data_IF_144894550103
#
_entry.id   IF_144894550103
#
_cell.length_a   1.000
_cell.length_b   1.000
_cell.length_c   1.000
_cell.angle_alpha   90.00
_cell.angle_beta   90.00
_cell.angle_gamma   90.00
#
_symmetry.space_group_name_H-M   'P 1'
#
loop_
_entity.id
_entity.type
_entity.pdbx_description
1 polymer ?
#
# COMPACT_ATOMS: atom_id res chain seq x y z
N UNK A 1 5.56 3.63 -28.96
CA UNK A 1 6.35 3.04 -27.81
C UNK A 1 5.62 4.02 -26.94
N UNK A 2 4.77 2.59 -26.19
CA UNK A 2 4.28 3.30 -24.99
C UNK A 2 5.44 3.79 -23.90
N UNK A 3 5.10 5.24 -23.52
CA UNK A 3 5.93 5.80 -22.29
C UNK A 3 5.46 4.99 -20.95
N UNK A 4 6.72 4.95 -20.07
CA UNK A 4 6.63 4.11 -18.84
C UNK A 4 5.36 5.31 -17.57
N UNK A 5 4.79 4.29 -17.34
CA UNK A 5 3.71 4.77 -16.89
C UNK A 5 4.13 5.05 -15.22
N UNK A 6 3.19 6.25 -14.72
CA UNK A 6 3.73 6.73 -13.46
C UNK A 6 3.60 5.40 -12.36
N UNK A 7 3.95 5.00 -11.48
CA UNK A 7 3.85 3.81 -10.61
C UNK A 7 2.94 5.46 -9.32
N UNK A 8 2.13 4.69 -8.57
CA UNK A 8 1.73 5.01 -7.93
C UNK A 8 1.43 3.77 -6.70
N UNK A 9 1.70 4.12 -5.52
CA UNK A 9 1.57 2.80 -4.51
C UNK A 9 0.80 3.12 -3.11
N UNK A 10 -0.15 2.13 -3.25
CA UNK A 10 -1.16 1.55 -2.34
C UNK A 10 -0.10 1.00 -1.15
N UNK A 11 -0.25 1.78 0.28
CA UNK A 11 0.83 1.22 1.28
C UNK A 11 -0.38 0.14 2.32
N UNK A 12 -0.03 -1.02 2.59
CA UNK A 12 -0.45 -1.70 3.45
C UNK A 12 -0.26 -0.93 5.21
N UNK A 13 -0.58 -1.02 6.19
CA UNK A 13 -0.04 -1.02 7.59
C UNK A 13 0.92 -1.56 7.51
N UNK A 14 1.22 -2.55 7.14
CA UNK A 14 2.78 -3.24 7.50
C UNK A 14 3.76 -2.38 7.10
N UNK A 15 3.75 -1.19 5.95
CA UNK A 15 5.04 -0.60 5.46
C UNK A 15 4.89 0.12 6.44
N UNK A 16 3.98 1.18 6.88
CA UNK A 16 4.64 2.23 7.93
C UNK A 16 4.80 1.57 8.94
N UNK A 17 4.75 0.52 9.60
CA UNK A 17 5.18 -0.32 10.59
C UNK A 17 6.50 -0.03 10.40
N UNK A 18 6.91 -0.63 9.27
CA UNK A 18 8.29 -1.56 8.58
C UNK A 18 9.08 -0.25 8.45
N UNK A 19 8.31 1.19 7.85
CA UNK A 19 9.53 2.02 7.62
C UNK A 19 9.75 2.81 9.10
N UNK A 20 9.02 2.63 10.02
CA UNK A 20 9.11 3.51 11.05
C UNK A 20 10.08 2.38 12.05
N UNK A 21 10.67 0.95 11.58
CA UNK A 21 11.51 0.33 12.51
C UNK A 21 12.68 0.54 12.16
N UNK A 22 13.01 1.10 10.49
CA UNK A 22 13.73 0.89 9.65
C UNK A 22 14.53 2.59 9.25
N UNK A 23 13.89 3.45 9.97
CA UNK A 23 14.18 4.59 9.17
C UNK A 23 15.61 5.16 10.18
N UNK A 24 15.76 4.60 11.01
CA UNK A 24 17.38 5.36 10.99
C UNK A 24 18.40 4.08 10.49
N UNK A 25 18.26 3.30 10.03
CA UNK A 25 19.04 2.56 9.01
C UNK A 25 18.98 3.30 7.56
N UNK A 26 18.78 4.02 7.29
CA UNK A 26 18.18 4.93 5.75
C UNK A 26 19.52 5.62 5.79
N UNK A 27 20.51 5.40 4.59
CA UNK A 27 21.67 6.14 4.47
C UNK A 27 20.79 7.91 3.97
N UNK A 28 20.11 8.48 4.61
CA UNK A 28 19.26 9.86 4.30
C UNK A 28 18.88 10.06 2.99
N UNK A 29 17.49 10.37 2.94
CA UNK A 29 16.54 10.98 2.89
C UNK A 29 15.75 10.60 4.06
N UNK A 30 15.21 12.01 4.99
CA UNK A 30 14.45 11.85 5.93
C UNK A 30 12.98 11.25 5.17
N UNK A 31 12.33 9.78 5.54
CA UNK A 31 11.82 8.73 4.87
C UNK A 31 10.81 9.43 4.99
N UNK A 32 10.32 10.27 6.47
CA UNK A 32 8.82 10.70 6.65
C UNK A 32 8.28 12.25 5.52
N UNK A 33 9.40 13.09 5.76
CA UNK A 33 9.01 14.10 4.35
C UNK A 33 9.43 13.17 3.09
N UNK A 34 9.78 12.46 2.23
CA UNK A 34 9.86 11.62 0.97
C UNK A 34 8.18 11.45 0.93
N UNK A 35 7.85 10.47 2.07
CA UNK A 35 6.51 9.75 1.98
C UNK A 35 5.45 11.18 1.88
N UNK A 36 5.92 12.00 2.52
CA UNK A 36 4.71 13.50 2.54
C UNK A 36 4.63 14.16 0.90
N UNK A 37 6.05 13.92 0.39
CA UNK A 37 6.54 14.41 -0.89
C UNK A 37 5.60 13.05 -2.48
N UNK A 38 5.60 12.18 -1.84
CA UNK A 38 4.70 11.02 -1.93
C UNK A 38 3.41 11.05 -2.47
N UNK A 39 2.79 11.75 -1.08
CA UNK A 39 1.22 11.54 -0.84
C UNK A 39 1.24 12.95 -1.38
N UNK A 40 1.69 14.47 -1.67
CA UNK A 40 1.17 15.24 -2.16
C UNK A 40 1.70 15.11 -3.87
N UNK A 41 2.64 14.58 -4.42
CA UNK A 41 2.26 14.24 -5.95
C UNK A 41 1.50 13.29 -6.02
N UNK A 42 0.58 12.72 -5.60
CA UNK A 42 -0.44 11.05 -5.47
C UNK A 42 0.06 10.25 -5.96
N UNK A 43 1.51 10.22 -5.93
CA UNK A 43 1.98 8.39 -5.75
C UNK A 43 1.94 7.80 -4.51
N UNK A 44 1.56 8.32 -3.73
CA UNK A 44 0.89 7.76 -2.59
C UNK A 44 -0.42 7.80 -2.25
N UNK A 45 -0.99 6.61 -1.86
CA UNK A 45 -2.10 6.64 -1.24
C UNK A 45 -2.39 5.24 -0.38
N UNK A 46 -3.77 5.31 0.68
CA UNK A 46 -3.73 3.89 1.21
C UNK A 46 -5.40 4.24 1.61
N UNK A 47 -5.70 3.18 2.45
CA UNK A 47 -6.77 2.89 2.40
C UNK A 47 -7.41 3.28 3.54
N UNK A 48 -8.47 3.70 4.06
CA UNK A 48 -9.36 4.32 5.71
C UNK A 48 -8.64 3.26 6.25
N UNK A 49 -9.32 1.96 5.87
CA UNK A 49 -8.81 0.84 7.11
C UNK A 49 -7.08 0.56 7.57
N UNK A 50 -6.51 1.21 6.70
CA UNK A 50 -4.92 0.62 7.21
C UNK A 50 -5.24 2.26 8.11
N UNK A 51 -5.58 3.11 8.17
CA UNK A 51 -5.47 4.58 9.08
C UNK A 51 -6.08 4.30 10.22
N UNK A 52 -6.95 3.16 10.39
CA UNK A 52 -7.96 2.68 11.51
C UNK A 52 -6.98 1.75 12.66
N UNK A 53 -6.10 1.05 11.41
CA UNK A 53 -5.30 0.47 12.27
C UNK A 53 -3.88 0.71 13.28
N UNK A 54 -3.89 2.01 12.73
CA UNK A 54 -2.71 3.17 13.45
C UNK A 54 -3.10 2.96 15.12
N UNK A 55 -2.17 2.60 15.91
CA UNK A 55 -1.89 3.36 17.21
C UNK A 55 -1.63 5.04 18.05
N UNK A 56 -2.23 5.62 18.99
CA UNK A 56 -2.05 7.06 19.08
C UNK A 56 -0.73 7.14 19.33
N UNK A 57 0.46 6.36 18.94
CA UNK A 57 1.70 6.51 19.02
C UNK A 57 2.18 7.66 17.77
N UNK A 58 3.82 7.21 17.34
CA UNK A 58 4.03 8.62 16.50
C UNK A 58 3.54 7.94 15.20
N UNK A 59 3.08 6.89 14.51
CA UNK A 59 2.39 6.96 13.22
C UNK A 59 0.78 7.33 13.51
N UNK A 60 0.29 7.06 14.61
CA UNK A 60 -0.75 7.60 14.25
C UNK A 60 -1.17 9.10 14.31
N UNK A 61 0.11 9.89 15.20
CA UNK A 61 0.06 11.57 15.19
C UNK A 61 0.29 11.38 13.53
N UNK A 62 1.56 11.12 13.32
CA UNK A 62 2.17 11.85 11.46
C UNK A 62 0.89 11.22 10.81
N UNK A 63 0.15 10.45 11.30
CA UNK A 63 -1.34 10.47 9.93
C UNK A 63 -2.24 10.78 9.87
N UNK A 64 -2.54 11.65 11.23
CA UNK A 64 -3.48 12.40 11.86
C UNK A 64 -3.53 13.72 10.53
N UNK A 65 -2.75 14.17 10.22
CA UNK A 65 -2.40 15.56 9.25
C UNK A 65 -2.42 15.30 7.87
N UNK A 66 -2.57 13.52 7.48
CA UNK A 66 -2.69 12.99 6.24
C UNK A 66 -3.80 11.95 6.16
N UNK A 67 -4.49 12.26 6.98
CA UNK A 67 -5.86 10.90 6.59
C UNK A 67 -6.57 11.63 5.10
N UNK A 68 -6.58 12.77 4.97
CA UNK A 68 -7.09 12.86 3.52
C UNK A 68 -6.75 12.23 2.44
N UNK A 69 -4.93 11.24 2.44
CA UNK A 69 -4.40 10.51 1.46
C UNK A 69 -5.10 9.33 1.72
N UNK A 70 -5.86 8.35 2.72
CA UNK A 70 -6.59 7.15 2.84
C UNK A 70 -8.18 7.61 2.12
N UNK A 71 -7.84 7.14 1.40
CA UNK A 71 -9.13 6.51 0.13
C UNK A 71 -10.44 6.20 1.35
N UNK A 72 -11.48 6.61 1.23
CA UNK A 72 -12.61 6.17 1.76
C UNK A 72 -13.19 4.61 0.60
N UNK A 73 -14.38 4.18 1.58
CA UNK A 73 -14.92 2.99 0.67
C UNK A 73 -15.47 3.68 -0.41
N UNK A 74 -15.37 2.83 -1.67
CA UNK A 74 -16.43 2.87 -2.81
C UNK A 74 -17.32 1.58 -2.57
N UNK A 75 -18.59 1.36 -3.27
CA UNK A 75 -19.56 0.51 -3.79
C UNK A 75 -18.68 -0.54 -4.48
N UNK A 76 -17.70 0.11 -5.51
CA UNK A 76 -17.53 -0.68 -6.43
C UNK A 76 -16.02 -1.92 -5.83
N UNK A 77 -15.65 -1.13 -4.60
CA UNK A 77 -14.39 -1.59 -3.67
C UNK A 77 -15.23 -3.01 -2.60
N UNK A 78 -16.81 -2.57 -2.48
CA UNK A 78 -17.20 -3.66 -1.30
C UNK A 78 -17.66 -4.67 -2.44
N UNK A 79 -17.98 -4.73 -3.93
CA UNK A 79 -17.92 -5.90 -5.09
C UNK A 79 -16.46 -6.77 -4.95
N UNK A 80 -15.98 -5.95 -5.42
CA UNK A 80 -14.45 -6.39 -5.18
C UNK A 80 -14.06 -7.11 -4.33
N UNK A 81 -14.12 -6.83 -2.87
CA UNK A 81 -13.95 -7.22 -1.70
C UNK A 81 -14.75 -8.65 -1.46
N UNK A 82 -15.88 -8.84 -1.60
CA UNK A 82 -16.77 -9.57 -1.68
C UNK A 82 -15.89 -10.77 -2.67
N UNK A 83 -15.49 -10.27 -3.90
CA UNK A 83 -15.05 -11.30 -4.66
C UNK A 83 -13.80 -12.23 -4.55
N UNK A 84 -12.96 -11.17 -3.68
CA UNK A 84 -11.53 -11.69 -3.32
C UNK A 84 -11.82 -12.76 -1.95
N UNK A 85 -12.77 -12.31 -1.16
CA UNK A 85 -12.70 -13.07 0.10
C UNK A 85 -13.20 -14.41 -0.39
N UNK A 86 -14.32 -14.56 -1.34
CA UNK A 86 -14.80 -16.05 -1.83
C UNK A 86 -14.14 -16.82 -2.16
N UNK A 87 -12.32 -16.17 -2.81
CA UNK A 87 -11.30 -16.96 -3.56
C UNK A 87 -10.34 -17.10 -2.52
N UNK A 88 -10.48 -16.23 -1.09
CA UNK A 88 -9.01 -16.46 -0.63
C UNK A 88 -9.87 -15.42 0.73
N UNK A 89 -10.60 -16.71 1.27
CA UNK A 89 -11.31 -16.23 2.44
C UNK A 89 -9.94 -16.35 3.79
N UNK A 90 -9.39 -16.99 3.38
CA UNK A 90 -7.58 -16.94 4.34
C UNK A 90 -7.21 -15.59 4.84
N UNK A 91 -7.70 -14.64 3.81
CA UNK A 91 -6.58 -13.55 3.73
C UNK A 91 -6.89 -12.48 4.70
N UNK A 92 -8.48 -12.60 5.55
CA UNK A 92 -9.07 -12.12 6.70
C UNK A 92 -9.15 -13.26 8.02
N UNK A 93 -8.91 -12.74 9.00
CA UNK A 93 -8.89 -13.74 10.31
C UNK A 93 -10.81 -12.98 10.64
N UNK A 94 -11.63 -14.48 10.61
CA UNK A 94 -13.05 -14.38 10.76
C UNK A 94 -12.93 -13.87 12.27
N UNK A 95 -12.16 -13.79 13.14
CA UNK A 95 -11.86 -13.66 14.57
C UNK A 95 -11.59 -12.33 15.00
N UNK A 96 -11.45 -11.40 13.94
CA UNK A 96 -11.47 -10.28 14.30
C UNK A 96 -12.64 -9.44 13.61
N UNK A 97 -13.01 -8.35 15.01
CA UNK A 97 -14.20 -7.58 14.89
C UNK A 97 -14.38 -6.70 13.93
N UNK A 98 -12.64 -6.23 13.48
CA UNK A 98 -12.61 -4.81 12.73
C UNK A 98 -12.35 -5.55 11.56
N UNK A 99 -12.54 -4.79 10.48
CA UNK A 99 -12.62 -4.68 8.90
C UNK A 99 -10.57 -4.40 8.99
N UNK A 100 -10.02 -5.43 8.51
CA UNK A 100 -8.66 -5.89 7.85
C UNK A 100 -8.31 -4.84 6.81
N UNK A 101 -7.59 -4.74 6.56
CA UNK A 101 -6.98 -3.88 5.77
C UNK A 101 -6.44 -4.18 4.33
N UNK A 102 -6.34 -5.71 4.41
CA UNK A 102 -5.48 -6.08 3.33
C UNK A 102 -5.96 -6.37 1.81
N UNK A 103 -7.70 -6.90 1.95
CA UNK A 103 -8.93 -7.24 0.99
C UNK A 103 -9.00 -5.89 0.28
N UNK A 104 -9.33 -4.90 1.87
CA UNK A 104 -9.53 -3.60 0.74
C UNK A 104 -8.36 -2.30 -0.01
N UNK A 105 -7.18 -2.86 0.37
CA UNK A 105 -6.12 -1.87 -0.17
C UNK A 105 -6.15 -2.70 -2.00
N UNK A 106 -6.00 -3.89 -1.89
CA UNK A 106 -6.35 -4.59 -3.60
C UNK A 106 -7.47 -4.07 -4.00
N UNK A 107 -8.19 -3.90 -3.29
CA UNK A 107 -9.72 -3.40 -4.21
C UNK A 107 -9.55 -1.98 -4.46
N UNK A 108 -9.08 -1.69 -3.98
CA UNK A 108 -8.40 0.04 -4.03
C UNK A 108 -7.80 0.39 -5.24
N UNK A 109 -6.59 -0.41 -5.11
CA UNK A 109 -5.64 -0.65 -6.33
C UNK A 109 -6.12 -1.55 -7.87
N UNK A 110 -7.33 -2.37 -7.95
CA UNK A 110 -7.92 -2.50 -9.21
C UNK A 110 -8.78 -1.70 -9.51
N UNK A 111 -9.66 -0.78 -8.39
CA UNK A 111 -10.49 0.06 -8.80
C UNK A 111 -9.79 1.05 -9.43
N UNK A 112 -8.32 1.81 -8.63
CA UNK A 112 -7.58 2.48 -9.55
C UNK A 112 -6.79 2.30 -11.25
N UNK A 113 -6.60 1.29 -11.40
CA UNK A 113 -5.94 0.79 -12.88
C UNK A 113 -7.25 0.72 -13.75
N UNK A 114 -8.47 0.08 -13.12
CA UNK A 114 -9.46 0.61 -14.25
C UNK A 114 -9.62 1.88 -14.54
N UNK A 115 -9.91 2.67 -13.63
CA UNK A 115 -10.22 3.83 -13.78
C UNK A 115 -9.11 4.39 -14.99
N UNK A 116 -7.82 4.08 -14.41
CA UNK A 116 -6.64 4.28 -15.54
C UNK A 116 -7.03 4.08 -16.58
N UNK A 117 -7.12 2.74 -17.14
CA UNK A 117 -7.67 2.51 -18.32
C UNK A 117 -8.77 2.44 -19.12
N UNK A 118 -9.72 3.22 -18.62
CA UNK A 118 -10.94 3.73 -19.20
C UNK A 118 -11.00 5.43 -19.04
N UNK A 119 -10.00 5.82 -18.44
CA UNK A 119 -9.40 7.51 -18.47
C UNK A 119 -8.59 8.18 -19.08
N UNK A 120 -7.64 6.97 -19.51
CA UNK A 120 -6.51 7.43 -20.10
C UNK A 120 -5.64 8.00 -19.38
N UNK A 121 -5.42 7.92 -18.49
CA UNK A 121 -4.26 8.69 -17.30
C UNK A 121 -2.85 7.32 -17.05
N UNK A 122 -1.65 7.83 -17.18
CA UNK A 122 -0.33 6.87 -17.56
C UNK A 122 0.03 6.76 -16.24
N UNK A 123 -1.08 5.85 -15.42
CA UNK A 123 -0.49 5.65 -14.16
C UNK A 123 -0.97 3.96 -14.01
N UNK A 124 -0.07 3.80 -13.10
CA UNK A 124 -0.19 2.16 -12.37
C UNK A 124 -0.27 2.35 -11.22
N UNK A 125 -1.40 1.39 -10.26
CA UNK A 125 -1.30 1.48 -9.07
C UNK A 125 -1.05 -0.01 -8.38
N UNK A 126 0.14 0.39 -7.67
CA UNK A 126 0.94 -0.91 -6.74
C UNK A 126 0.24 -1.17 -5.54
N UNK A 127 0.27 -2.92 -5.47
CA UNK A 127 0.48 -2.63 -3.84
C UNK A 127 0.89 -2.87 -3.26
N UNK A 128 1.85 -2.15 -1.89
CA UNK A 128 2.87 -1.99 -1.11
C UNK A 128 2.64 -3.05 0.33
N UNK A 129 3.51 -4.37 0.20
CA UNK A 129 3.20 -4.58 1.47
C UNK A 129 4.32 -5.56 1.81
N UNK A 130 4.72 -5.91 3.43
CA UNK A 130 5.73 -6.85 4.25
C UNK A 130 5.13 -8.32 4.03
N UNK A 131 4.53 -8.69 3.28
CA UNK A 131 4.13 -9.58 3.17
C UNK A 131 5.60 -10.85 2.11
N UNK A 132 5.47 -12.37 2.26
CA UNK A 132 6.01 -12.73 1.43
C UNK A 132 5.55 -12.89 0.21
N UNK A 133 6.30 -12.76 -1.22
CA UNK A 133 5.60 -13.70 -2.07
C UNK A 133 5.65 -14.40 -2.04
N UNK A 134 6.42 -15.64 -1.22
CA UNK A 134 5.81 -17.15 -1.49
C UNK A 134 4.56 -17.78 -0.36
N UNK A 135 3.46 -16.47 0.10
CA UNK A 135 2.67 -17.13 0.42
C UNK A 135 1.67 -17.16 -0.41
N UNK A 136 0.62 -18.53 -0.11
CA UNK A 136 -0.28 -18.56 -1.07
C UNK A 136 -1.49 -18.45 -0.70
N UNK A 137 -1.84 -17.41 0.30
CA UNK A 137 -2.78 -17.03 0.70
C UNK A 137 -3.05 -15.61 1.18
N UNK A 138 -1.81 -14.89 1.29
CA UNK A 138 -1.53 -13.33 1.31
C UNK A 138 -1.72 -12.59 0.39
N UNK A 139 -1.52 -11.30 0.58
CA UNK A 139 -1.88 -10.50 -0.54
C UNK A 139 -1.20 -10.61 -1.77
N UNK A 140 0.68 -11.01 -1.42
CA UNK A 140 0.88 -11.05 -3.12
C UNK A 140 0.22 -11.91 -3.98
N UNK A 141 -0.18 -13.48 -2.95
CA UNK A 141 -0.75 -14.20 -4.42
C UNK A 141 -1.99 -13.45 -4.57
N UNK A 142 -2.95 -12.93 -3.88
CA UNK A 142 -4.20 -12.23 -4.03
C UNK A 142 -4.06 -11.14 -5.28
N UNK A 143 -2.70 -10.69 -5.03
CA UNK A 143 -2.31 -9.62 -6.20
C UNK A 143 -2.01 -10.30 -7.53
N UNK A 144 -1.40 -11.03 -7.52
CA UNK A 144 -1.05 -12.29 -8.37
C UNK A 144 -2.53 -12.44 -9.39
N UNK A 145 -3.53 -13.33 -8.14
CA UNK A 145 -4.39 -14.22 -8.88
C UNK A 145 -5.57 -12.89 -10.10
N UNK A 146 -5.70 -11.51 -9.21
CA UNK A 146 -6.61 -10.52 -9.73
C UNK A 146 -5.82 -9.96 -11.01
N UNK A 147 -4.26 -10.14 -10.99
CA UNK A 147 -3.54 -8.94 -11.86
C UNK A 147 -2.99 -7.58 -11.46
N UNK A 148 -3.19 -7.61 -10.18
CA UNK A 148 -2.58 -6.42 -10.03
C UNK A 148 -1.41 -6.31 -9.16
N UNK A 149 -0.84 -5.13 -9.89
CA UNK A 149 1.02 -5.05 -9.52
C UNK A 149 1.23 -4.84 -8.03
N UNK A 150 2.36 -5.68 -7.88
CA UNK A 150 2.41 -5.64 -6.42
C UNK A 150 3.75 -5.27 -5.98
N UNK A 151 4.34 -5.03 -4.46
CA UNK A 151 6.10 -4.70 -4.31
C UNK A 151 6.12 -5.02 -2.95
N UNK A 152 7.10 -5.63 -2.51
CA UNK A 152 7.67 -5.34 -0.99
C UNK A 152 8.55 -4.61 -1.18
N UNK A 153 8.56 -4.24 0.42
CA UNK A 153 8.97 -3.04 0.91
C UNK A 153 10.47 -3.25 0.41
N UNK A 154 11.57 -3.63 -0.11
CA UNK A 154 12.77 -3.86 -0.59
C UNK A 154 12.69 -3.13 -2.26
N UNK A 155 11.54 -3.78 -2.72
CA UNK A 155 11.64 -3.13 -4.41
C UNK A 155 10.96 -1.94 -3.91
N UNK A 156 10.07 -1.27 -3.08
CA UNK A 156 9.34 -0.10 -2.88
C UNK A 156 10.91 1.22 -2.86
N UNK A 157 11.62 0.83 -1.60
CA UNK A 157 13.03 1.11 -1.21
C UNK A 157 13.58 1.51 -2.58
N UNK A 158 13.91 0.69 -3.77
CA UNK A 158 14.51 0.54 -4.69
C UNK A 158 13.90 1.62 -5.37
N UNK A 159 12.87 1.42 -6.27
CA UNK A 159 12.34 2.35 -6.63
C UNK A 159 12.36 3.52 -6.56
N UNK A 160 12.50 3.82 -5.42
CA UNK A 160 12.78 5.46 -4.72
C UNK A 160 13.85 5.87 -4.91
N UNK A 161 14.80 4.79 -4.96
CA UNK A 161 17.08 4.87 -4.49
C UNK A 161 17.08 4.92 -3.48
N UNK A 162 16.17 4.68 -2.65
CA UNK A 162 16.41 4.77 -1.10
C UNK A 162 17.52 3.02 -0.72
N UNK A 163 18.02 3.58 -0.27
CA UNK A 163 18.64 2.19 0.46
C UNK A 163 18.98 1.88 1.47
N UNK A 164 18.95 0.44 2.68
CA UNK A 164 19.43 0.60 3.88
C UNK A 164 21.14 0.64 3.88
N UNK A 165 21.73 1.89 5.01
CA UNK A 165 23.09 1.75 4.90
C UNK A 165 23.30 1.90 6.38
N UNK A 166 24.26 1.16 6.32
CA UNK A 166 25.44 1.67 7.88
C UNK A 166 25.57 2.58 8.05
N UNK A 167 25.32 3.48 9.09
CA UNK A 167 26.02 5.03 9.25
C UNK A 167 27.19 4.81 10.09
N UNK A 168 28.36 4.53 9.41
CA UNK A 168 29.64 4.44 10.19
C UNK A 168 29.58 5.68 11.18
N UNK A 169 29.74 5.05 12.49
CA UNK A 169 30.15 6.27 13.23
C UNK A 169 31.41 6.80 13.72
#
# INVERSE_FOLDING_TARGET
MNEPKEKVYCFDSSIFIGLNRIHGFIPMPDIWEELDHLFLSGRLISHIFVYNEFNPDFLGKWAKDREKYFMNITENQFVTVSQILARFDKLIDPNKEKNQADPWIIALAMEKNQENSLFGQNKEYYVVSRESPRSAIKIPAVCDAFTVPHMTLDEFLEDNGWRLGIIKS
#
